data_IF_020127983504
#
_entry.id   IF_020127983504
#
_cell.length_a   1.000
_cell.length_b   1.000
_cell.length_c   1.000
_cell.angle_alpha   90.00
_cell.angle_beta   90.00
_cell.angle_gamma   90.00
#
_symmetry.space_group_name_H-M   'P 1'
#
loop_
_entity.id
_entity.type
_entity.pdbx_description
1 polymer ?
#
# COMPACT_ATOMS: atom_id res chain seq x y z
N UNK A 1 18.00 13.23 -9.61
CA UNK A 1 18.37 12.12 -10.67
C UNK A 1 16.88 11.85 -11.07
N UNK A 2 16.54 10.66 -10.56
CA UNK A 2 15.18 10.48 -10.86
C UNK A 2 14.23 11.14 -11.15
N UNK A 3 14.39 11.95 -10.35
CA UNK A 3 13.19 13.76 -10.63
C UNK A 3 13.30 14.00 -12.13
N UNK A 4 14.64 14.00 -13.00
CA UNK A 4 15.03 14.71 -14.28
C UNK A 4 14.96 13.49 -15.20
N UNK A 5 14.82 12.45 -14.85
CA UNK A 5 14.82 10.95 -15.82
C UNK A 5 13.14 11.13 -16.25
N UNK A 6 12.72 10.70 -15.18
CA UNK A 6 11.19 10.94 -14.87
C UNK A 6 10.42 12.22 -15.34
N UNK A 7 10.64 13.73 -15.56
CA UNK A 7 10.00 14.77 -16.15
C UNK A 7 10.10 14.26 -17.72
N UNK A 8 12.24 14.25 -18.45
CA UNK A 8 12.11 14.03 -19.55
C UNK A 8 11.20 13.02 -20.28
N UNK A 9 11.09 11.40 -19.68
CA UNK A 9 10.31 10.72 -20.01
C UNK A 9 8.82 10.65 -19.97
N UNK A 10 8.44 12.01 -19.06
CA UNK A 10 6.57 12.27 -19.32
C UNK A 10 6.82 13.36 -20.37
N UNK A 11 7.86 14.43 -20.82
CA UNK A 11 7.82 15.13 -21.54
C UNK A 11 7.86 14.17 -23.08
N UNK A 12 8.72 13.56 -22.99
CA UNK A 12 8.79 12.21 -24.44
C UNK A 12 7.26 12.14 -24.96
N UNK A 13 6.82 11.67 -23.58
CA UNK A 13 5.41 10.64 -23.88
C UNK A 13 3.99 11.71 -24.28
N UNK A 14 4.21 12.60 -23.68
CA UNK A 14 3.24 13.93 -23.81
C UNK A 14 3.67 14.60 -25.58
N UNK A 15 4.86 14.60 -25.55
CA UNK A 15 5.70 15.12 -27.59
C UNK A 15 4.70 14.35 -28.04
N UNK A 16 4.67 12.98 -27.81
CA UNK A 16 3.85 12.53 -28.84
C UNK A 16 2.32 11.60 -29.11
N UNK A 17 1.67 12.56 -28.06
CA UNK A 17 0.70 12.01 -27.69
C UNK A 17 -0.65 13.11 -27.99
N UNK A 18 -0.25 14.51 -27.33
CA UNK A 18 -1.31 15.85 -27.66
C UNK A 18 -0.36 17.24 -27.69
N UNK A 19 -0.01 16.91 -28.89
CA UNK A 19 0.72 18.39 -29.11
C UNK A 19 0.15 19.74 -29.13
N UNK A 20 -1.42 19.54 -29.06
CA UNK A 20 -2.25 21.03 -28.81
C UNK A 20 -2.12 21.32 -27.53
N UNK A 21 -2.31 20.05 -26.23
CA UNK A 21 -2.62 20.62 -25.03
C UNK A 21 -1.40 21.03 -24.91
N UNK A 22 -0.20 20.59 -25.06
CA UNK A 22 1.36 20.65 -24.54
C UNK A 22 1.77 22.12 -24.84
N UNK A 23 1.35 22.52 -25.79
CA UNK A 23 1.67 24.17 -26.23
C UNK A 23 0.88 25.02 -25.76
N UNK A 24 -0.49 24.66 -25.49
CA UNK A 24 -1.29 25.61 -24.78
C UNK A 24 -0.91 25.90 -23.35
N UNK A 25 0.13 24.86 -22.85
CA UNK A 25 0.59 25.04 -21.17
C UNK A 25 1.75 25.84 -21.39
N UNK A 26 2.58 26.01 -22.72
CA UNK A 26 4.09 26.09 -22.75
C UNK A 26 3.81 27.85 -23.60
N UNK A 27 2.66 28.22 -23.62
CA UNK A 27 1.96 29.57 -24.14
C UNK A 27 2.75 30.55 -23.08
N UNK A 28 3.66 31.62 -23.22
CA UNK A 28 4.46 32.13 -22.70
C UNK A 28 4.95 32.26 -21.44
N UNK A 29 5.42 31.03 -21.10
CA UNK A 29 6.61 30.76 -20.26
C UNK A 29 7.86 29.99 -20.86
N UNK A 30 9.06 30.69 -20.29
CA UNK A 30 10.44 30.03 -20.77
C UNK A 30 10.81 28.86 -20.27
N UNK A 31 11.58 28.30 -20.58
CA UNK A 31 11.78 27.08 -20.35
C UNK A 31 12.38 27.45 -18.64
N UNK A 32 12.57 28.43 -17.86
CA UNK A 32 13.37 28.33 -17.12
C UNK A 32 12.56 28.34 -16.19
N UNK A 33 11.30 29.10 -16.54
CA UNK A 33 10.21 29.38 -15.50
C UNK A 33 9.56 27.96 -15.48
N UNK A 34 9.07 26.92 -16.50
CA UNK A 34 8.57 25.64 -16.84
C UNK A 34 9.04 24.81 -15.59
N UNK A 35 11.23 25.22 -15.76
CA UNK A 35 11.59 24.09 -15.19
C UNK A 35 11.47 24.33 -13.57
N UNK A 36 11.50 25.90 -13.30
CA UNK A 36 10.81 26.41 -11.57
C UNK A 36 9.68 25.79 -11.27
N UNK A 37 8.86 25.99 -11.83
CA UNK A 37 7.32 25.50 -11.57
C UNK A 37 7.37 24.00 -11.38
N UNK A 38 7.76 23.03 -12.49
CA UNK A 38 8.11 21.84 -12.23
C UNK A 38 8.98 20.91 -11.08
N UNK A 39 10.18 22.02 -10.67
CA UNK A 39 10.58 21.64 -9.49
C UNK A 39 10.59 22.30 -7.89
N UNK A 40 9.55 23.84 -8.26
CA UNK A 40 9.16 24.27 -6.56
C UNK A 40 7.90 24.33 -6.42
N UNK A 41 6.95 23.89 -7.76
CA UNK A 41 5.38 23.68 -7.78
C UNK A 41 4.83 23.21 -7.28
N UNK A 42 3.73 22.82 -7.05
CA UNK A 42 2.50 21.72 -6.57
C UNK A 42 2.75 20.73 -7.70
N UNK A 43 2.74 19.39 -6.60
CA UNK A 43 2.37 18.25 -7.67
C UNK A 43 1.26 18.17 -8.40
N UNK A 44 1.22 17.91 -9.71
CA UNK A 44 -0.12 17.59 -10.42
C UNK A 44 -0.31 16.82 -9.70
N UNK A 45 -0.31 15.76 -9.12
CA UNK A 45 -1.39 14.48 -8.41
C UNK A 45 -1.28 14.84 -6.73
N UNK A 46 -0.80 15.93 -6.48
CA UNK A 46 -0.46 16.10 -4.87
C UNK A 46 0.41 15.44 -4.70
N UNK A 47 0.97 15.79 -3.16
CA UNK A 47 2.08 15.27 -2.63
C UNK A 47 1.49 14.54 -1.10
N UNK A 48 0.37 13.87 -0.76
CA UNK A 48 0.01 13.60 0.18
C UNK A 48 0.62 12.40 0.29
N UNK A 49 0.93 11.86 -0.41
CA UNK A 49 1.90 10.35 0.34
C UNK A 49 3.26 10.01 0.12
N UNK A 50 4.08 11.42 -0.20
CA UNK A 50 5.45 11.60 -0.28
C UNK A 50 6.31 11.26 0.68
N UNK A 51 5.43 11.24 1.90
CA UNK A 51 6.43 10.64 3.13
C UNK A 51 5.75 9.66 3.62
N UNK A 52 5.12 8.47 3.15
CA UNK A 52 4.40 7.22 3.24
C UNK A 52 6.11 6.63 4.51
N UNK A 53 5.39 5.95 5.59
CA UNK A 53 6.40 4.96 5.97
C UNK A 53 6.24 3.87 6.67
N UNK A 54 6.95 2.93 6.41
CA UNK A 54 6.23 1.57 6.77
C UNK A 54 6.14 0.84 8.33
N UNK A 55 5.15 0.79 8.85
CA UNK A 55 4.62 -0.29 9.97
C UNK A 55 5.03 -1.97 9.79
N UNK A 56 5.96 -2.54 10.40
CA UNK A 56 5.17 -4.18 10.18
C UNK A 56 5.68 -4.26 11.35
N UNK A 57 5.76 -5.76 12.01
CA UNK A 57 6.04 -6.45 13.28
C UNK A 57 7.48 -5.97 14.26
N UNK A 58 8.45 -5.62 13.49
CA UNK A 58 9.49 -5.02 14.23
C UNK A 58 9.57 -3.47 14.33
N UNK A 59 9.43 -2.77 13.77
CA UNK A 59 9.07 -1.66 13.87
C UNK A 59 7.83 -0.92 14.65
N UNK A 60 7.83 -0.39 15.95
CA UNK A 60 6.66 -0.16 16.40
C UNK A 60 6.71 1.60 16.16
N UNK A 61 5.86 1.88 16.33
CA UNK A 61 5.13 3.44 15.96
C UNK A 61 4.91 3.86 17.41
N UNK A 62 4.78 4.90 17.84
CA UNK A 62 4.24 5.51 19.15
C UNK A 62 2.70 5.77 19.00
N UNK A 63 2.52 6.25 17.87
CA UNK A 63 0.79 6.54 17.47
C UNK A 63 0.05 5.03 17.35
N UNK A 64 0.66 3.96 17.41
CA UNK A 64 0.20 3.14 16.95
C UNK A 64 0.21 1.59 17.83
N UNK A 65 -0.86 0.80 18.15
CA UNK A 65 -0.68 -0.03 19.18
C UNK A 65 -1.83 -1.35 18.33
N UNK A 66 -1.36 -2.65 18.61
CA UNK A 66 -1.70 -3.30 18.14
C UNK A 66 -2.33 -5.33 18.92
N UNK A 67 -3.60 -5.56 18.38
CA UNK A 67 -4.01 -6.56 18.59
C UNK A 67 -4.03 -7.76 17.74
N UNK A 68 -2.65 -8.52 17.72
CA UNK A 68 -2.89 -9.61 16.24
C UNK A 68 -3.98 -10.59 15.89
N UNK A 69 -4.62 -10.98 17.73
CA UNK A 69 -5.71 -11.50 17.25
C UNK A 69 -5.20 -13.09 16.64
N UNK A 70 -5.52 -14.02 15.31
CA UNK A 70 -5.19 -15.27 15.69
C UNK A 70 -3.95 -14.83 14.12
N UNK A 71 -3.32 -13.80 14.14
CA UNK A 71 -2.66 -13.28 12.61
C UNK A 71 -1.21 -13.44 13.56
N UNK A 72 -1.22 -14.53 14.16
CA UNK A 72 0.62 -14.43 15.07
C UNK A 72 1.24 -15.14 14.76
N UNK A 73 1.03 -15.85 13.55
CA UNK A 73 1.92 -16.60 12.30
C UNK A 73 2.64 -15.84 11.24
N UNK A 74 4.22 -16.11 11.38
CA UNK A 74 4.81 -15.52 9.98
C UNK A 74 4.25 -16.45 8.40
N UNK A 75 4.35 -15.63 7.91
CA UNK A 75 4.49 -16.13 6.26
C UNK A 75 5.61 -16.28 5.84
N UNK A 76 6.83 -17.33 5.66
CA UNK A 76 8.06 -17.69 4.95
C UNK A 76 8.24 -17.67 3.93
N UNK A 77 7.17 -17.43 3.03
CA UNK A 77 7.02 -18.17 1.67
C UNK A 77 7.02 -16.76 0.60
N UNK A 78 6.65 -15.72 1.22
CA UNK A 78 6.88 -14.27 0.29
C UNK A 78 8.48 -13.88 -0.40
N UNK A 79 9.52 -14.43 0.05
CA UNK A 79 10.64 -13.83 -0.50
C UNK A 79 10.96 -14.18 -1.81
N UNK A 80 10.36 -14.76 -2.55
CA UNK A 80 10.66 -15.64 -3.82
C UNK A 80 9.59 -14.38 -5.16
N UNK A 81 9.66 -13.10 -4.41
CA UNK A 81 8.48 -12.67 -5.26
C UNK A 81 9.42 -11.99 -6.87
N UNK A 82 8.43 -12.30 -7.73
CA UNK A 82 8.16 -11.41 -8.89
C UNK A 82 9.42 -11.28 -10.06
N UNK A 83 9.39 -11.81 -11.06
CA UNK A 83 10.03 -11.18 -12.56
C UNK A 83 10.97 -11.39 -12.59
N UNK A 84 11.97 -11.79 -12.06
CA UNK A 84 13.16 -11.89 -11.95
C UNK A 84 14.13 -12.87 -11.59
N UNK A 85 14.84 -13.49 -12.13
CA UNK A 85 15.62 -14.66 -11.37
C UNK A 85 16.91 -14.35 -10.65
N UNK A 86 16.81 -12.91 -10.45
CA UNK A 86 17.76 -12.27 -9.36
C UNK A 86 16.88 -11.60 -8.13
N UNK A 87 16.26 -12.81 -7.13
CA UNK A 87 15.71 -12.22 -5.86
C UNK A 87 16.30 -11.55 -4.72
N UNK A 88 17.34 -11.19 -5.29
CA UNK A 88 18.12 -10.30 -4.58
C UNK A 88 17.36 -8.74 -4.48
N UNK A 89 16.76 -8.30 -5.80
CA UNK A 89 16.55 -6.90 -5.45
C UNK A 89 14.93 -6.94 -4.89
N UNK A 90 14.19 -7.76 -4.91
CA UNK A 90 12.87 -7.66 -4.37
C UNK A 90 12.40 -7.69 -3.34
N UNK A 91 11.70 -6.66 -2.98
CA UNK A 91 10.93 -6.44 -1.32
C UNK A 91 10.81 -7.48 -0.66
N UNK A 92 11.28 -7.98 0.32
CA UNK A 92 11.15 -8.24 1.30
C UNK A 92 10.18 -8.13 2.47
N UNK A 93 9.47 -9.16 3.05
CA UNK A 93 8.53 -8.79 4.32
C UNK A 93 8.55 -9.62 5.35
N UNK A 94 9.90 -9.84 5.78
CA UNK A 94 9.88 -10.77 6.62
C UNK A 94 9.32 -10.93 8.27
N UNK A 95 8.70 -9.50 8.47
CA UNK A 95 8.05 -9.02 9.51
C UNK A 95 6.14 -8.47 9.27
N UNK A 96 6.37 -9.69 8.89
CA UNK A 96 4.78 -9.72 8.66
C UNK A 96 3.88 -10.40 9.40
N UNK A 97 2.60 -10.58 9.44
CA UNK A 97 1.32 -11.20 10.36
C UNK A 97 0.36 -11.84 9.52
N UNK A 98 0.75 -13.50 9.93
CA UNK A 98 -0.16 -14.30 8.95
C UNK A 98 -1.16 -14.98 9.55
N UNK A 99 -2.47 -15.23 9.21
CA UNK A 99 -3.48 -15.91 9.75
C UNK A 99 -3.52 -17.10 9.00
N UNK A 100 -3.26 -18.41 9.72
CA UNK A 100 -2.82 -19.51 9.34
C UNK A 100 -3.89 -20.80 9.30
N UNK A 101 -5.63 -20.27 9.54
CA UNK A 101 -6.60 -20.31 9.48
C UNK A 101 -6.97 -21.72 10.78
N UNK A 102 -6.19 -21.70 11.92
CA UNK A 102 -6.34 -22.62 12.96
C UNK A 102 -7.17 -21.58 13.88
N UNK A 103 -7.20 -20.55 13.87
CA UNK A 103 -7.84 -19.73 15.36
C UNK A 103 -9.32 -19.40 14.93
N UNK A 104 -10.68 -19.72 14.39
CA UNK A 104 -11.10 -19.18 13.58
C UNK A 104 -12.04 -18.15 14.76
N UNK A 105 -12.09 -18.85 15.96
CA UNK A 105 -12.35 -17.44 17.52
C UNK A 105 -11.41 -16.32 17.31
N UNK A 106 -10.69 -16.03 16.53
CA UNK A 106 -9.97 -14.97 16.94
C UNK A 106 -9.52 -14.93 15.70
N UNK A 107 -9.64 -14.79 14.14
CA UNK A 107 -9.65 -14.64 12.94
C UNK A 107 -9.53 -13.52 12.77
N UNK A 108 -9.20 -12.60 13.31
CA UNK A 108 -9.00 -11.48 13.58
C UNK A 108 -7.38 -10.35 14.02
N UNK A 109 -7.22 -9.37 13.14
CA UNK A 109 -6.09 -8.24 13.57
C UNK A 109 -6.33 -7.13 13.76
N UNK A 110 -6.03 -5.95 15.09
CA UNK A 110 -6.66 -5.06 15.31
C UNK A 110 -6.13 -3.97 15.01
N UNK A 111 -5.48 -2.64 14.59
CA UNK A 111 -4.72 -1.71 14.85
C UNK A 111 -5.34 -0.37 14.91
N UNK A 112 -5.13 -0.13 16.49
CA UNK A 112 -4.94 1.28 16.30
C UNK A 112 -3.95 1.88 16.24
N UNK A 113 -4.40 3.54 15.30
CA UNK A 113 -2.95 4.27 14.87
C UNK A 113 -3.72 6.06 14.58
N UNK A 114 -2.50 6.49 14.57
CA UNK A 114 -2.63 7.87 14.76
C UNK A 114 -2.20 8.78 13.54
N UNK A 115 -3.02 8.47 12.30
CA UNK A 115 -2.19 9.36 10.91
C UNK A 115 -2.79 9.92 10.35
N UNK A 116 -3.16 10.69 9.38
CA UNK A 116 -3.83 10.76 8.17
C UNK A 116 -4.02 10.23 6.90
N UNK A 117 -2.98 9.13 6.82
CA UNK A 117 -3.57 8.32 5.45
C UNK A 117 -2.55 6.93 5.86
N UNK A 118 -3.54 5.70 5.84
CA UNK A 118 -2.99 4.11 5.84
C UNK A 118 -3.08 3.58 4.78
N UNK A 119 -2.48 2.53 4.40
CA UNK A 119 -2.44 1.70 3.40
C UNK A 119 -2.12 0.29 4.38
N UNK A 120 -2.91 -0.64 3.22
CA UNK A 120 -2.80 -1.82 3.96
C UNK A 120 -1.94 -2.44 2.93
N UNK A 121 -1.03 -3.16 3.24
CA UNK A 121 -0.05 -4.32 2.37
C UNK A 121 -0.20 -5.43 2.61
N UNK A 122 -0.67 -6.17 1.82
CA UNK A 122 -1.28 -7.42 1.91
C UNK A 122 -0.70 -8.93 0.96
N UNK A 123 -0.46 -10.09 0.94
CA UNK A 123 -0.01 -11.02 0.22
C UNK A 123 -1.07 -11.48 -1.02
N UNK A 124 -0.78 -11.03 -2.11
CA UNK A 124 -1.68 -11.35 -3.07
C UNK A 124 -1.22 -13.18 -4.14
N UNK A 125 -1.59 -14.16 -4.01
CA UNK A 125 -1.04 -15.03 -4.77
C UNK A 125 -2.48 -15.93 -4.97
N UNK A 126 -1.91 -16.50 -6.10
CA UNK A 126 -3.24 -17.88 -6.29
C UNK A 126 -3.68 -18.70 -6.04
N UNK A 127 -2.48 -19.38 -4.21
CA UNK A 127 -2.50 -20.33 -3.93
C UNK A 127 -4.28 -20.40 -3.19
N UNK A 128 -5.03 -21.60 -3.15
CA UNK A 128 -6.18 -22.13 -3.10
C UNK A 128 -6.67 -22.00 -1.45
N UNK A 129 -5.52 -22.18 -0.64
CA UNK A 129 -5.75 -22.03 0.44
C UNK A 129 -5.67 -20.71 1.59
N UNK A 130 -5.72 -19.62 0.90
CA UNK A 130 -5.58 -18.25 1.04
C UNK A 130 -6.75 -17.89 0.75
N UNK A 131 -7.81 -16.91 1.36
CA UNK A 131 -8.95 -16.45 1.67
C UNK A 131 -8.70 -14.86 1.93
N UNK A 132 -10.66 -14.21 1.51
CA UNK A 132 -10.05 -12.89 1.60
C UNK A 132 -10.34 -12.72 2.84
N UNK A 133 -10.45 -11.00 3.41
CA UNK A 133 -10.52 -10.29 4.32
C UNK A 133 -10.98 -9.36 4.66
N UNK A 134 -11.86 -8.92 5.29
CA UNK A 134 -12.61 -7.58 5.55
C UNK A 134 -12.23 -6.72 6.19
N UNK A 135 -12.26 -5.68 5.60
CA UNK A 135 -11.23 -4.23 6.41
C UNK A 135 -12.51 -3.12 6.91
N UNK A 136 -12.50 -3.01 8.25
CA UNK A 136 -12.93 -2.04 8.73
C UNK A 136 -12.42 -0.95 9.31
N UNK A 137 -13.00 0.80 9.41
CA UNK A 137 -12.50 1.52 10.05
C UNK A 137 -13.83 2.27 10.90
N UNK A 138 -12.78 1.93 12.18
CA UNK A 138 -14.06 2.10 13.23
C UNK A 138 -15.40 1.61 13.88
N UNK A 139 -15.36 0.41 13.13
CA UNK A 139 -16.17 -0.64 13.10
C UNK A 139 -16.91 -0.70 11.76
N UNK A 140 -16.76 0.24 10.81
CA UNK A 140 -17.46 0.47 9.60
C UNK A 140 -17.01 -0.31 8.55
N UNK A 141 -17.37 -1.01 7.41
CA UNK A 141 -17.27 -1.95 6.89
C UNK A 141 -16.57 -0.50 5.52
N UNK A 142 -15.31 -1.35 4.72
CA UNK A 142 -14.89 -0.42 3.77
C UNK A 142 -14.56 -0.94 2.55
N UNK A 143 -13.87 -2.60 2.33
CA UNK A 143 -13.71 -2.85 1.52
C UNK A 143 -13.48 -4.33 1.99
N UNK A 144 -13.43 -5.64 1.08
CA UNK A 144 -12.89 -6.84 1.10
C UNK A 144 -11.39 -6.95 0.45
N UNK A 145 -10.66 -7.03 1.45
CA UNK A 145 -9.18 -7.44 0.76
C UNK A 145 -8.50 -8.92 -0.11
N UNK A 146 -8.83 -9.15 -1.28
CA UNK A 146 -8.95 -10.61 -1.92
C UNK A 146 -7.28 -10.75 -2.55
N UNK A 147 -6.77 -11.73 -2.08
CA UNK A 147 -5.62 -12.04 -1.92
C UNK A 147 -5.44 -12.97 -3.59
N UNK A 148 -6.61 -12.63 -4.32
CA UNK A 148 -6.72 -13.38 -5.91
C UNK A 148 -6.72 -12.89 -7.07
N UNK A 149 -7.00 -11.41 -6.57
CA UNK A 149 -6.68 -10.15 -7.87
C UNK A 149 -6.06 -10.62 -9.24
N UNK A 150 -4.64 -11.12 -8.93
CA UNK A 150 -3.77 -11.25 -9.87
C UNK A 150 -2.82 -12.67 -10.15
N UNK A 151 -3.48 -13.23 -8.80
CA UNK A 151 -3.61 -14.74 -8.69
C UNK A 151 -1.37 -15.41 -9.14
N UNK A 152 -0.99 -14.43 -8.81
CA UNK A 152 0.44 -14.71 -8.83
C UNK A 152 1.22 -13.83 -7.42
N UNK A 153 2.09 -14.60 -6.61
CA UNK A 153 2.65 -14.30 -5.68
C UNK A 153 3.19 -13.00 -5.68
N UNK A 154 2.63 -12.03 -5.14
CA UNK A 154 3.42 -10.28 -4.92
C UNK A 154 2.57 -9.74 -3.28
N UNK A 155 2.86 -8.74 -3.44
CA UNK A 155 2.38 -7.62 -2.60
C UNK A 155 1.04 -6.73 -3.49
N UNK A 156 0.04 -6.40 -2.68
CA UNK A 156 -0.94 -5.62 -2.68
C UNK A 156 -1.02 -4.31 -1.87
N UNK A 157 -0.55 -3.40 -2.23
CA UNK A 157 -1.20 -2.35 -1.38
C UNK A 157 -2.41 -1.43 -1.70
N UNK A 158 -3.71 -1.79 -0.64
CA UNK A 158 -4.85 -0.47 -0.31
C UNK A 158 -4.75 0.63 0.32
N UNK A 159 -5.18 1.81 -0.22
CA UNK A 159 -5.39 2.62 0.59
C UNK A 159 -6.58 2.46 1.65
N UNK A 160 -6.52 2.43 2.49
CA UNK A 160 -7.47 2.01 3.59
C UNK A 160 -8.31 3.40 3.93
N UNK A 161 -7.66 4.79 3.98
CA UNK A 161 -8.30 6.11 4.66
C UNK A 161 -7.28 7.26 4.51
N UNK A 162 -7.59 8.00 3.57
CA UNK A 162 -6.94 9.73 3.21
C UNK A 162 -8.15 10.48 4.06
N UNK A 163 -7.20 11.48 5.08
CA UNK A 163 -7.63 12.45 5.66
C UNK A 163 -6.98 13.67 5.56
N UNK A 164 -7.77 14.83 5.81
CA UNK A 164 -6.68 15.87 5.56
C UNK A 164 -6.21 16.59 6.82
N UNK A 165 -6.57 15.69 7.97
CA UNK A 165 -6.00 16.14 9.42
C UNK A 165 -5.34 14.65 9.88
N UNK A 166 -4.37 14.92 10.58
CA UNK A 166 -3.89 13.72 11.43
C UNK A 166 -5.26 12.98 12.70
N UNK A 167 -5.52 12.17 12.79
CA UNK A 167 -6.63 11.40 13.33
C UNK A 167 -6.10 9.93 13.94
N UNK A 168 -7.08 9.91 15.24
CA UNK A 168 -6.74 8.10 15.70
C UNK A 168 -7.85 7.19 15.26
N UNK A 169 -7.47 6.24 14.47
CA UNK A 169 -8.20 5.52 14.24
C UNK A 169 -8.36 3.86 14.72
N UNK A 170 -9.09 3.24 14.42
CA UNK A 170 -9.50 1.68 15.13
C UNK A 170 -9.66 1.39 13.60
N UNK A 171 -8.60 -0.01 13.02
CA UNK A 171 -8.45 -0.26 11.61
C UNK A 171 -8.44 -1.67 12.46
N UNK A 172 -10.01 -3.00 11.61
CA UNK A 172 -10.17 -3.96 12.36
C UNK A 172 -9.88 -5.06 10.85
N UNK A 173 -8.77 -5.85 10.64
CA UNK A 173 -9.36 -7.32 9.14
C UNK A 173 -9.54 -8.51 10.10
N UNK A 174 -10.25 -8.62 9.44
CA UNK A 174 -10.86 -10.30 9.82
C UNK A 174 -11.29 -10.28 8.51
N UNK A 175 -10.71 -12.20 9.08
CA UNK A 175 -11.48 -12.97 7.70
C UNK A 175 -12.69 -12.87 7.93
N UNK A 176 -12.61 -12.95 6.18
CA UNK A 176 -14.77 -13.14 5.84
C UNK A 176 -15.30 -14.54 6.11
N UNK A 177 -16.67 -14.82 6.42
CA UNK A 177 -17.22 -15.77 7.14
C UNK A 177 -16.85 -17.33 6.85
N UNK A 178 -16.60 -17.37 5.25
CA UNK A 178 -16.59 -18.34 4.41
C UNK A 178 -15.20 -18.48 4.63
N UNK A 179 -14.19 -18.25 4.76
CA UNK A 179 -12.59 -18.20 5.26
C UNK A 179 -11.90 -18.30 6.11
N UNK A 180 -12.76 -18.78 7.32
CA UNK A 180 -12.30 -18.96 8.40
C UNK A 180 -11.53 -19.70 8.76
N UNK A 181 -11.40 -20.83 7.60
CA UNK A 181 -10.24 -21.69 7.28
C UNK A 181 -9.32 -21.64 6.89
N UNK A 182 -8.85 -20.37 6.15
CA UNK A 182 -7.91 -19.81 4.92
C UNK A 182 -7.06 -19.07 5.40
N UNK A 183 -5.80 -19.01 5.11
CA UNK A 183 -4.78 -18.59 5.17
C UNK A 183 -4.73 -16.84 4.72
N UNK A 184 -4.54 -15.47 5.22
CA UNK A 184 -4.38 -14.25 5.24
C UNK A 184 -3.23 -13.64 5.09
N UNK A 185 -2.29 -13.23 4.99
CA UNK A 185 -0.67 -12.50 5.75
C UNK A 185 -1.11 -10.97 4.92
N UNK A 186 -0.93 -10.04 6.21
CA UNK A 186 -0.73 -9.08 6.13
C UNK A 186 1.03 -8.61 6.12
N UNK A 187 1.54 -7.70 4.98
CA UNK A 187 2.74 -7.69 4.70
C UNK A 187 3.26 -6.19 5.72
N UNK A 188 2.47 -5.57 5.86
CA UNK A 188 2.74 -4.29 6.79
C UNK A 188 1.47 -3.08 6.16
N UNK A 189 2.11 -2.04 7.04
CA UNK A 189 0.80 -1.14 6.85
C UNK A 189 2.12 0.28 6.47
N UNK A 190 1.57 1.14 5.14
CA UNK A 190 1.86 1.98 4.62
C UNK A 190 1.28 3.25 5.62
N UNK A 191 2.04 4.08 6.08
CA UNK A 191 1.13 5.12 7.07
C UNK A 191 1.80 6.78 6.79
N UNK A 192 0.71 7.64 6.87
CA UNK A 192 1.54 9.38 6.89
C UNK A 192 0.98 9.82 8.02
N UNK A 193 1.80 10.32 8.62
CA UNK A 193 1.62 11.14 9.97
C UNK A 193 1.07 12.79 9.56
#
# INVERSE_FOLDING_TARGET
TIRADCLEYLMEVCDTSDHARVDSFRQGMTEEEVLEQCLHGEPAIGNSFEKVKLLDRRDGYEGASMREGGFDATDHELQCVEMDQDLCTTPEFPYNWMYDGTKPDRAFFELTITCRALFLIFKDSGEVDAGTADVLVDGEFRFTADPHVNNWLHCNAVLVFQEKETAAHTVRIQMSGENLDKKFTILGFGYVE
#
